data_IF_795710800425
#
_entry.id   IF_795710800425
#
_cell.length_a   1.000
_cell.length_b   1.000
_cell.length_c   1.000
_cell.angle_alpha   90.00
_cell.angle_beta   90.00
_cell.angle_gamma   90.00
#
_symmetry.space_group_name_H-M   'P 1'
#
loop_
_entity.id
_entity.type
_entity.pdbx_description
1 polymer ?
#
# COMPACT_ATOMS: atom_id res chain seq x y z
N UNK A 1 -8.94 -14.11 17.44
CA UNK A 1 -8.64 -13.28 15.78
C UNK A 1 -10.14 -12.43 15.81
N UNK A 2 -9.72 -10.92 15.10
CA UNK A 2 -11.17 -10.27 14.81
C UNK A 2 -11.73 -10.78 13.88
N UNK A 3 -13.40 -10.34 14.05
CA UNK A 3 -14.24 -11.26 12.71
C UNK A 3 -14.34 -10.02 11.78
N UNK A 4 -13.84 -10.31 10.62
CA UNK A 4 -13.96 -9.62 9.66
C UNK A 4 -15.39 -9.32 9.06
N UNK A 5 -15.63 -8.29 9.01
CA UNK A 5 -16.93 -7.72 8.80
C UNK A 5 -17.23 -6.34 7.61
N UNK A 6 -15.96 -5.83 7.69
CA UNK A 6 -16.07 -4.47 6.40
C UNK A 6 -14.81 -5.28 5.87
N UNK A 7 -15.02 -5.31 3.95
CA UNK A 7 -13.97 -5.37 3.37
C UNK A 7 -13.76 -4.19 2.53
N UNK A 8 -12.01 -3.49 2.22
CA UNK A 8 -11.89 -2.53 1.77
C UNK A 8 -11.81 -3.25 -0.18
N UNK A 9 -12.34 -2.59 -0.82
CA UNK A 9 -11.72 -2.79 -2.35
C UNK A 9 -10.89 -1.66 -2.85
N UNK A 10 -9.49 -1.81 -2.89
CA UNK A 10 -8.70 -1.21 -4.30
C UNK A 10 -8.06 -1.86 -5.07
N UNK A 11 -8.35 -0.93 -6.05
CA UNK A 11 -8.19 -1.68 -7.62
C UNK A 11 -6.95 -0.76 -7.98
N UNK A 12 -6.20 -1.08 -8.98
CA UNK A 12 -5.51 -0.26 -10.19
C UNK A 12 -6.49 0.83 -10.95
N UNK A 13 -5.78 1.60 -10.82
CA UNK A 13 -6.53 2.78 -11.81
C UNK A 13 -6.95 2.05 -13.19
N UNK A 14 -7.93 3.14 -14.05
CA UNK A 14 -8.15 2.46 -15.56
C UNK A 14 -7.59 0.71 -15.94
N UNK A 15 -7.76 0.00 -14.81
CA UNK A 15 -7.42 -1.37 -15.57
C UNK A 15 -8.79 -1.95 -15.35
N UNK A 16 -9.12 -2.37 -16.66
CA UNK A 16 -10.31 -3.26 -16.98
C UNK A 16 -10.40 -4.49 -16.22
N UNK A 17 -9.74 -5.16 -16.19
CA UNK A 17 -9.35 -6.70 -15.42
C UNK A 17 -9.99 -6.51 -13.84
N UNK A 18 -9.49 -5.11 -13.51
CA UNK A 18 -9.65 -4.49 -11.88
C UNK A 18 -10.87 -4.51 -11.87
N UNK A 19 -11.64 -3.53 -12.38
CA UNK A 19 -12.48 -3.21 -12.39
C UNK A 19 -13.59 -4.03 -12.50
N UNK A 20 -13.76 -5.16 -13.55
CA UNK A 20 -14.46 -6.57 -13.67
C UNK A 20 -14.10 -7.33 -12.34
N UNK A 21 -13.32 -7.57 -11.37
CA UNK A 21 -13.09 -8.04 -10.46
C UNK A 21 -13.91 -7.52 -8.96
N UNK A 22 -13.95 -6.37 -9.22
CA UNK A 22 -14.74 -5.64 -8.00
C UNK A 22 -15.95 -5.51 -8.41
N UNK A 23 -16.66 -5.58 -9.49
CA UNK A 23 -17.90 -5.88 -10.10
C UNK A 23 -18.76 -7.70 -9.62
N UNK A 24 -17.56 -8.06 -9.56
CA UNK A 24 -17.65 -9.63 -9.25
C UNK A 24 -17.70 -10.03 -7.97
N UNK A 25 -16.84 -9.24 -6.86
CA UNK A 25 -16.94 -9.77 -5.48
C UNK A 25 -17.52 -8.59 -4.82
N UNK A 26 -18.09 -7.65 -5.07
CA UNK A 26 -19.11 -6.71 -4.16
C UNK A 26 -19.97 -7.89 -3.84
N UNK A 27 -21.08 -8.26 -4.84
CA UNK A 27 -22.07 -9.24 -4.56
C UNK A 27 -21.86 -10.37 -3.91
N UNK A 28 -20.31 -11.18 -4.00
CA UNK A 28 -19.98 -12.19 -3.50
C UNK A 28 -19.81 -11.90 -2.17
N UNK A 29 -19.29 -10.90 -1.86
CA UNK A 29 -19.03 -10.58 -0.76
C UNK A 29 -20.29 -9.71 0.26
N UNK A 30 -21.32 -9.52 -0.11
CA UNK A 30 -23.07 -9.47 0.21
C UNK A 30 -23.52 -10.37 0.58
N UNK A 31 -23.32 -11.33 -0.29
CA UNK A 31 -24.05 -12.63 0.26
C UNK A 31 -23.40 -13.33 1.44
N UNK A 32 -21.99 -12.77 1.58
CA UNK A 32 -21.77 -13.38 2.73
C UNK A 32 -21.74 -12.59 4.05
N UNK A 33 -22.61 -11.67 3.75
CA UNK A 33 -22.82 -10.35 5.12
C UNK A 33 -21.94 -9.30 5.30
N UNK A 34 -21.02 -9.27 4.52
CA UNK A 34 -19.83 -8.67 4.60
C UNK A 34 -20.32 -6.99 3.81
N UNK A 35 -20.02 -6.46 5.11
CA UNK A 35 -19.80 -4.40 4.56
C UNK A 35 -18.76 -4.35 3.61
N UNK A 36 -19.03 -4.16 2.26
CA UNK A 36 -18.07 -3.50 1.42
C UNK A 36 -17.72 -2.00 1.10
N UNK A 37 -16.19 -1.83 1.26
CA UNK A 37 -16.07 -0.43 0.77
C UNK A 37 -15.66 -0.13 -0.61
N UNK A 38 -15.38 0.55 -1.38
CA UNK A 38 -14.75 0.50 -2.51
C UNK A 38 -13.90 2.11 -2.96
N UNK A 39 -13.04 1.78 -3.25
CA UNK A 39 -12.01 3.45 -3.94
C UNK A 39 -12.91 3.84 -4.82
N UNK A 40 -13.12 5.45 -4.47
CA UNK A 40 -13.80 6.03 -5.40
C UNK A 40 -13.17 6.27 -7.01
N UNK A 41 -14.28 6.12 -7.73
CA UNK A 41 -13.69 6.93 -9.32
C UNK A 41 -13.44 5.14 -9.89
N UNK A 42 -13.24 3.73 -9.12
CA UNK A 42 -13.09 2.27 -9.88
C UNK A 42 -14.15 2.05 -10.82
N UNK A 43 -15.11 2.11 -10.08
CA UNK A 43 -16.29 1.33 -10.57
C UNK A 43 -17.72 1.65 -10.49
N UNK A 44 -18.85 1.64 -10.73
CA UNK A 44 -20.05 1.83 -9.90
C UNK A 44 -20.66 0.14 -9.54
N UNK A 45 -20.71 0.07 -8.44
CA UNK A 45 -21.51 -0.74 -8.00
C UNK A 45 -22.21 -0.47 -6.55
N UNK A 46 -23.02 -1.32 -6.35
CA UNK A 46 -23.93 -1.60 -5.36
C UNK A 46 -23.20 -1.50 -3.46
N UNK A 47 -21.56 -1.44 -3.78
CA UNK A 47 -20.57 -0.99 -2.41
C UNK A 47 -20.88 0.34 -2.01
N UNK A 48 -20.00 0.82 -0.83
CA UNK A 48 -20.15 2.14 -0.24
C UNK A 48 -18.70 2.70 -1.36
N UNK A 49 -19.08 3.56 -1.84
CA UNK A 49 -17.77 4.55 -2.61
C UNK A 49 -17.04 5.30 -1.28
N UNK A 50 -15.86 5.31 -0.94
CA UNK A 50 -15.42 6.24 -0.45
C UNK A 50 -13.77 5.90 -1.09
N UNK A 51 -13.01 7.40 -0.53
CA UNK A 51 -11.54 7.90 0.02
C UNK A 51 -10.59 6.41 0.36
N UNK A 52 -9.55 6.07 -0.21
CA UNK A 52 -8.73 5.26 0.21
C UNK A 52 -8.30 5.18 1.97
N UNK A 53 -8.27 6.94 2.26
CA UNK A 53 -8.53 7.12 4.12
C UNK A 53 -9.21 6.72 4.51
N UNK A 54 -10.78 6.75 3.96
CA UNK A 54 -11.82 6.12 5.00
C UNK A 54 -12.18 4.81 4.96
N UNK A 55 -11.27 3.99 3.83
CA UNK A 55 -11.30 2.77 3.73
C UNK A 55 -10.38 2.12 4.49
N UNK A 56 -9.37 2.91 4.97
CA UNK A 56 -8.52 2.22 5.20
C UNK A 56 -8.20 2.45 7.18
N UNK A 57 -9.59 3.47 7.55
CA UNK A 57 -9.66 3.85 8.74
C UNK A 57 -11.16 2.72 9.25
N UNK A 58 -11.47 2.08 8.39
CA UNK A 58 -13.10 1.39 8.45
C UNK A 58 -12.83 -0.10 8.58
N UNK A 59 -12.00 -0.16 7.72
CA UNK A 59 -12.42 -1.64 7.19
C UNK A 59 -11.69 -3.11 7.62
N UNK A 60 -11.69 -3.69 8.18
CA UNK A 60 -11.08 -4.97 8.62
C UNK A 60 -10.39 -5.64 7.76
N UNK A 61 -10.31 -5.61 6.07
CA UNK A 61 -9.48 -6.47 5.74
C UNK A 61 -9.83 -5.11 4.53
N UNK A 62 -8.48 -5.40 4.12
CA UNK A 62 -8.48 -5.02 2.69
C UNK A 62 -7.57 -5.63 1.45
N UNK A 63 -8.44 -5.47 0.45
CA UNK A 63 -8.27 -6.26 -0.71
C UNK A 63 -7.42 -5.72 -2.34
N UNK A 64 -6.30 -5.26 -2.25
CA UNK A 64 -5.83 -4.53 -3.34
C UNK A 64 -5.55 -5.38 -4.71
N UNK A 65 -6.09 -5.07 -5.37
CA UNK A 65 -6.32 -5.82 -7.04
C UNK A 65 -5.60 -4.61 -8.42
N UNK A 66 -4.53 -4.82 -8.48
CA UNK A 66 -3.41 -4.57 -8.84
C UNK A 66 -2.46 -5.85 -9.17
N UNK A 67 -1.30 -4.69 -8.71
CA UNK A 67 0.48 -4.89 -8.70
C UNK A 67 0.50 -4.64 -7.34
N UNK A 68 2.20 -4.41 -7.12
CA UNK A 68 2.78 -4.24 -5.90
C UNK A 68 2.51 -2.41 -5.70
N UNK A 69 2.66 -1.67 -6.62
CA UNK A 69 2.37 -0.12 -7.13
C UNK A 69 0.87 0.30 -6.47
N UNK A 70 -0.51 -1.00 -6.51
CA UNK A 70 -1.43 -0.69 -5.85
C UNK A 70 -1.54 -0.81 -4.80
N UNK A 71 -0.88 -1.94 -3.80
CA UNK A 71 -0.55 -2.18 -2.83
C UNK A 71 -0.08 -1.02 -1.64
N UNK A 72 1.34 -0.76 -2.36
CA UNK A 72 2.08 0.53 -1.62
C UNK A 72 1.44 1.88 -1.74
N UNK A 73 0.17 1.98 -2.52
CA UNK A 73 -0.52 2.95 -2.47
C UNK A 73 -1.31 3.01 -1.37
N UNK A 74 -1.58 2.14 -0.89
CA UNK A 74 -2.84 1.64 0.43
C UNK A 74 -2.26 1.62 1.89
N UNK A 75 -1.28 0.45 1.36
CA UNK A 75 -0.31 0.43 3.11
C UNK A 75 0.13 1.64 3.89
N UNK A 76 0.36 2.74 3.15
CA UNK A 76 0.99 3.73 4.35
C UNK A 76 -0.53 4.14 4.76
N UNK A 77 -1.25 4.19 4.46
CA UNK A 77 -2.47 4.68 4.81
C UNK A 77 -3.31 3.83 5.93
N UNK A 78 -3.03 2.65 5.96
CA UNK A 78 -3.44 2.00 6.92
C UNK A 78 -2.74 2.24 8.51
N UNK A 79 -3.69 2.75 9.27
CA UNK A 79 -2.72 3.10 11.19
C UNK A 79 -3.03 2.07 11.53
N UNK A 80 -4.01 1.14 11.08
CA UNK A 80 -4.23 0.35 12.31
C UNK A 80 -3.44 -1.01 12.05
N UNK A 81 -2.48 -1.74 13.02
CA UNK A 81 -1.66 -2.84 12.72
C UNK A 81 -2.34 -4.06 12.61
N UNK A 82 -3.68 -4.20 13.21
CA UNK A 82 -4.83 -5.08 13.16
C UNK A 82 -5.24 -5.54 12.22
N UNK A 83 -5.23 -4.42 11.00
CA UNK A 83 -5.89 -4.82 9.79
C UNK A 83 -4.89 -5.01 8.73
N UNK A 84 -5.51 -6.46 8.01
CA UNK A 84 -4.49 -7.08 7.09
C UNK A 84 -4.45 -6.46 5.28
N UNK A 85 -3.92 -6.92 4.47
CA UNK A 85 -3.90 -6.21 3.40
C UNK A 85 -3.63 -7.71 2.32
N UNK A 86 -4.90 -7.79 1.88
CA UNK A 86 -4.54 -9.36 0.69
C UNK A 86 -4.02 -8.69 -0.59
N UNK A 87 -2.67 -8.73 -0.77
CA UNK A 87 -2.33 -8.38 -2.82
C UNK A 87 -2.82 -9.17 -3.59
N UNK A 88 -3.30 -8.91 -4.55
CA UNK A 88 -3.62 -9.71 -5.78
C UNK A 88 -3.08 -8.99 -7.00
N UNK A 89 -2.70 -10.31 -7.49
CA UNK A 89 -1.86 -9.76 -9.07
C UNK A 89 -2.74 -9.93 -10.02
N UNK A 90 -2.37 -9.10 -10.83
CA UNK A 90 -3.60 -9.30 -12.00
C UNK A 90 -3.13 -9.01 -13.17
N UNK A 91 -1.95 -9.65 -13.34
CA UNK A 91 -0.57 -9.72 -14.44
C UNK A 91 0.43 -10.32 -14.08
N UNK A 92 1.67 -10.24 -13.98
CA UNK A 92 2.98 -10.83 -13.47
C UNK A 92 3.13 -11.36 -12.49
N UNK A 93 3.62 -11.91 -11.26
CA UNK A 93 3.98 -11.82 -10.32
C UNK A 93 4.75 -10.40 -9.34
N UNK A 94 4.18 -10.41 -8.46
CA UNK A 94 4.80 -9.07 -7.51
C UNK A 94 5.48 -9.68 -6.64
N UNK A 95 6.24 -9.04 -5.63
CA UNK A 95 7.37 -9.32 -4.49
C UNK A 95 6.58 -9.07 -3.45
N UNK A 96 4.92 -8.91 -2.91
CA UNK A 96 4.37 -8.17 -2.43
C UNK A 96 2.70 -8.57 -2.48
N UNK A 97 2.39 -8.54 -3.86
CA UNK A 97 1.25 -9.30 -4.42
C UNK A 97 1.53 -11.03 -4.81
N UNK A 98 1.42 -11.33 -3.93
CA UNK A 98 1.53 -13.11 -3.74
C UNK A 98 -0.08 -13.84 -4.44
N UNK A 99 -0.93 -13.35 -4.06
CA UNK A 99 -2.01 -13.91 -4.87
C UNK A 99 -2.50 -13.99 -6.50
N UNK A 100 -2.57 -15.22 -7.00
CA UNK A 100 -2.70 -14.49 -8.58
C UNK A 100 -4.58 -14.85 -8.40
N UNK A 101 -4.87 -13.82 -9.47
CA UNK A 101 -6.07 -13.20 -9.91
C UNK A 101 -7.14 -14.30 -9.92
N UNK A 102 -6.98 -15.79 -10.30
CA UNK A 102 -7.96 -16.87 -10.28
C UNK A 102 -7.63 -17.79 -9.23
N UNK A 103 -6.85 -17.85 -8.31
CA UNK A 103 -6.30 -18.32 -6.46
C UNK A 103 -7.73 -17.03 -5.87
N UNK A 104 -8.12 -16.08 -6.24
CA UNK A 104 -8.78 -15.08 -5.54
C UNK A 104 -10.09 -15.55 -4.70
N UNK A 105 -11.19 -16.51 -5.07
CA UNK A 105 -12.34 -16.85 -4.61
C UNK A 105 -11.58 -18.02 -3.58
N UNK A 106 -10.64 -18.89 -3.66
CA UNK A 106 -10.13 -19.86 -2.58
C UNK A 106 -9.51 -19.05 -1.37
N UNK A 107 -8.86 -18.34 -1.99
CA UNK A 107 -7.71 -17.47 -0.58
C UNK A 107 -8.57 -16.75 -0.11
N UNK A 108 -9.50 -15.84 -0.87
CA UNK A 108 -10.85 -14.72 0.45
C UNK A 108 -11.62 -15.66 1.36
N UNK A 109 -12.14 -16.92 0.50
CA UNK A 109 -12.85 -17.61 1.81
C UNK A 109 -12.31 -18.39 2.82
N UNK A 110 -11.00 -18.84 2.84
CA UNK A 110 -9.94 -18.88 3.81
C UNK A 110 -9.94 -17.44 4.75
N UNK A 111 -9.75 -16.67 4.21
CA UNK A 111 -8.89 -15.58 5.01
C UNK A 111 -10.54 -15.09 5.67
N UNK A 112 -11.64 -15.20 5.26
CA UNK A 112 -12.80 -14.82 5.81
C UNK A 112 -13.48 -15.84 7.16
N UNK A 113 -12.64 -17.11 7.00
CA UNK A 113 -12.70 -18.23 7.73
C UNK A 113 -11.97 -18.45 9.11
N UNK A 114 -10.59 -17.04 9.11
CA UNK A 114 -9.91 -16.83 9.87
C UNK A 114 -8.90 -17.71 9.70
N UNK A 115 -8.79 -18.54 8.60
CA UNK A 115 -7.74 -19.65 8.18
C UNK A 115 -6.54 -18.78 7.22
N UNK A 116 -5.87 -17.80 7.74
CA UNK A 116 -5.09 -16.68 7.16
C UNK A 116 -3.50 -16.49 8.05
N UNK A 117 -2.24 -16.59 7.56
CA UNK A 117 -1.34 -15.99 8.39
C UNK A 117 -0.73 -14.21 7.91
N UNK A 118 -0.12 -13.45 8.62
CA UNK A 118 0.25 -12.19 8.41
C UNK A 118 1.34 -12.09 8.41
N UNK A 119 2.03 -11.44 7.66
CA UNK A 119 3.48 -10.86 7.74
C UNK A 119 3.47 -9.63 8.01
N UNK A 120 4.22 -8.66 9.33
CA UNK A 120 4.17 -7.91 9.61
C UNK A 120 5.74 -6.98 9.01
N UNK A 121 5.25 -6.32 8.08
CA UNK A 121 5.93 -5.02 7.09
C UNK A 121 6.55 -4.04 7.92
N UNK A 122 7.94 -3.62 7.91
CA UNK A 122 8.38 -2.30 8.23
C UNK A 122 7.90 -0.84 7.72
N UNK A 123 7.52 0.18 8.15
CA UNK A 123 7.35 0.82 7.17
C UNK A 123 8.32 1.96 7.80
N UNK A 124 8.60 3.26 6.57
CA UNK A 124 9.46 4.68 7.03
C UNK A 124 8.85 5.62 7.68
N UNK A 125 8.83 6.40 8.48
CA UNK A 125 8.32 7.95 9.02
C UNK A 125 8.95 8.70 8.34
N UNK A 126 8.27 9.36 7.81
CA UNK A 126 9.41 10.66 6.62
C UNK A 126 8.75 11.61 7.11
N UNK A 127 9.52 12.86 7.79
CA UNK A 127 9.83 13.90 8.19
C UNK A 127 10.84 14.62 7.57
N UNK A 128 9.83 15.43 6.47
CA UNK A 128 10.17 16.70 5.86
C UNK A 128 10.21 18.06 6.31
N UNK A 129 11.38 18.74 6.39
CA UNK A 129 11.07 20.47 6.98
C UNK A 129 12.17 21.21 6.49
N UNK A 130 10.87 22.17 5.31
CA UNK A 130 11.65 23.22 4.65
C UNK A 130 12.10 24.70 5.42
N UNK A 131 13.08 24.64 4.71
CA UNK A 131 13.50 26.24 5.34
C UNK A 131 12.94 27.32 5.45
N UNK A 132 11.67 27.46 5.11
CA UNK A 132 10.44 28.43 6.00
C UNK A 132 10.03 27.59 7.15
N UNK A 133 10.02 26.75 7.80
CA UNK A 133 9.74 26.11 8.89
C UNK A 133 8.64 25.32 8.32
N UNK A 134 7.99 24.80 7.20
CA UNK A 134 6.83 24.12 7.02
C UNK A 134 7.26 22.72 6.78
N UNK A 135 6.75 21.88 8.02
CA UNK A 135 6.54 20.44 7.99
C UNK A 135 5.75 19.51 6.69
N UNK A 136 6.49 18.32 6.55
CA UNK A 136 5.39 17.68 5.64
C UNK A 136 5.60 16.15 6.31
N UNK A 137 4.74 15.69 6.53
CA UNK A 137 4.99 14.04 6.97
C UNK A 137 4.60 12.61 6.11
N UNK A 138 4.97 12.37 5.89
CA UNK A 138 4.88 10.75 4.95
C UNK A 138 5.23 9.28 5.84
N UNK A 139 4.29 8.32 4.95
CA UNK A 139 4.70 7.43 5.49
C UNK A 139 4.43 6.40 4.46
N UNK A 140 5.45 5.46 4.17
CA UNK A 140 6.13 4.86 3.44
C UNK A 140 6.34 3.55 3.49
N UNK A 141 6.17 2.34 2.46
CA UNK A 141 6.34 0.86 2.74
C UNK A 141 7.52 0.49 2.42
N UNK A 142 8.41 0.95 1.16
CA UNK A 142 9.25 0.89 0.35
C UNK A 142 10.52 1.85 0.67
N UNK A 143 10.65 3.33 0.52
CA UNK A 143 11.97 3.84 0.47
C UNK A 143 11.36 5.49 0.72
N UNK A 144 12.46 6.00 0.79
CA UNK A 144 11.92 7.11 0.51
C UNK A 144 13.26 8.24 -0.52
N UNK A 145 12.97 8.76 -1.23
CA UNK A 145 14.17 8.86 -2.53
C UNK A 145 14.59 10.48 -2.34
N UNK A 146 15.71 10.63 -2.12
CA UNK A 146 15.78 12.40 -1.92
C UNK A 146 16.54 12.48 -3.30
N UNK A 147 16.01 13.28 -4.16
CA UNK A 147 17.15 13.80 -5.30
C UNK A 147 17.17 14.65 -5.77
N UNK A 148 18.28 15.28 -6.47
CA UNK A 148 18.41 16.67 -6.95
C UNK A 148 17.17 17.04 -7.79
N UNK A 149 16.80 18.06 -8.04
CA UNK A 149 16.37 18.80 -9.09
C UNK A 149 16.80 18.85 -10.34
N UNK A 150 15.92 18.71 -11.21
CA UNK A 150 16.34 18.74 -12.94
C UNK A 150 17.38 19.85 -13.38
N UNK A 151 17.28 20.82 -12.65
CA UNK A 151 18.41 22.09 -13.02
C UNK A 151 19.81 21.63 -12.59
N UNK A 152 20.05 21.16 -10.96
CA UNK A 152 20.72 21.00 -10.25
C UNK A 152 22.17 19.80 -10.69
N UNK A 153 23.30 20.26 -11.02
CA UNK A 153 24.22 19.37 -11.29
C UNK A 153 24.53 17.75 -10.46
N UNK A 154 25.08 18.42 -9.34
CA UNK A 154 24.66 17.31 -8.36
C UNK A 154 24.58 18.13 -6.66
N UNK A 155 24.16 17.03 -5.90
CA UNK A 155 23.41 17.81 -4.26
C UNK A 155 24.81 17.39 -3.41
N UNK A 156 25.45 18.06 -2.59
CA UNK A 156 25.77 17.42 -1.25
C UNK A 156 24.43 17.41 -0.05
N UNK A 157 24.66 15.77 0.59
CA UNK A 157 23.86 15.42 1.21
C UNK A 157 24.32 15.24 2.73
N UNK A 158 24.72 16.00 3.70
CA UNK A 158 24.49 15.64 5.48
C UNK A 158 23.93 14.60 6.00
N UNK A 159 24.67 13.68 6.17
CA UNK A 159 23.82 12.26 6.44
C UNK A 159 24.30 11.98 8.28
N UNK A 160 23.10 12.15 9.23
CA UNK A 160 22.91 11.75 10.69
C UNK A 160 22.53 10.63 10.90
N UNK A 161 23.06 10.02 11.85
CA UNK A 161 22.58 9.07 12.76
C UNK A 161 22.47 9.90 14.18
N UNK A 162 21.34 9.81 15.06
CA UNK A 162 20.77 11.02 15.80
C UNK A 162 21.85 12.33 15.99
N UNK A 163 22.64 12.05 16.62
CA UNK A 163 23.28 13.55 16.54
C UNK A 163 24.74 13.38 15.72
N UNK A 164 25.16 12.25 16.21
CA UNK A 164 26.63 11.76 14.65
C UNK A 164 26.33 12.20 13.04
N UNK A 165 27.28 12.49 12.85
CA UNK A 165 27.71 12.73 11.57
C UNK A 165 28.47 11.12 10.88
N UNK A 166 27.18 10.70 10.19
CA UNK A 166 27.87 9.79 9.65
C UNK A 166 28.64 9.87 8.59
N UNK A 167 28.24 10.88 7.45
CA UNK A 167 29.24 11.51 6.38
C UNK A 167 28.25 12.33 5.16
N UNK A 168 29.32 12.87 4.32
CA UNK A 168 28.66 14.12 3.98
C UNK A 168 28.69 13.33 1.93
N UNK A 169 27.33 12.68 1.31
CA UNK A 169 27.24 12.43 0.36
C UNK A 169 27.31 13.46 -1.05
N UNK A 170 28.37 13.49 -2.15
CA UNK A 170 28.11 13.92 -3.19
C UNK A 170 27.48 13.03 -3.96
N UNK A 171 26.09 13.47 -4.54
CA UNK A 171 25.54 12.83 -5.21
C UNK A 171 24.37 13.12 -6.20
N UNK A 172 24.15 12.11 -6.84
CA UNK A 172 22.16 12.21 -7.72
C UNK A 172 21.26 12.46 -6.79
N UNK A 173 21.34 11.95 -5.72
CA UNK A 173 20.56 11.57 -4.59
C UNK A 173 20.44 10.66 -3.70
N UNK A 174 19.91 10.06 -2.86
CA UNK A 174 20.18 9.17 -1.39
C UNK A 174 18.68 8.37 -1.84
N UNK A 175 18.87 7.10 -1.20
CA UNK A 175 17.50 6.34 -1.14
C UNK A 175 17.85 5.58 0.29
N UNK A 176 16.76 6.00 0.97
CA UNK A 176 16.78 5.12 2.63
C UNK A 176 15.33 4.21 2.06
N UNK A 177 15.44 3.24 2.22
CA UNK A 177 14.75 2.18 2.14
C UNK A 177 14.15 1.38 3.51
N UNK A 178 13.03 0.32 3.58
CA UNK A 178 12.81 -0.62 4.34
C UNK A 178 13.60 -1.69 3.97
N UNK A 179 13.64 -3.07 4.54
CA UNK A 179 13.88 -4.32 4.54
C UNK A 179 12.61 -4.88 2.91
N UNK A 180 11.57 -4.15 2.97
CA UNK A 180 10.12 -4.57 1.58
C UNK A 180 11.03 -3.83 0.47
N UNK A 181 11.88 -2.69 0.54
CA UNK A 181 12.12 -1.68 -0.80
C UNK A 181 12.96 -2.35 -0.91
N UNK A 182 14.35 -3.08 -0.05
CA UNK A 182 15.53 -2.96 -0.35
C UNK A 182 16.01 -3.53 -1.67
N UNK A 183 14.95 -4.70 -2.20
CA UNK A 183 14.83 -5.38 -3.09
C UNK A 183 14.52 -4.32 -4.78
N UNK A 184 14.69 -3.43 -4.11
CA UNK A 184 14.08 -2.48 -5.80
C UNK A 184 15.22 -1.41 -6.20
N UNK A 185 15.33 -1.16 -5.35
CA UNK A 185 16.57 0.56 -6.07
C UNK A 185 17.62 0.55 -5.01
N UNK A 186 18.08 -0.44 -3.58
CA UNK A 186 19.03 -0.70 -3.09
C UNK A 186 19.98 -1.26 -3.19
N UNK A 187 20.87 -1.33 -4.33
CA UNK A 187 21.32 -2.41 -5.02
C UNK A 187 23.12 -1.54 -4.92
#
# INVERSE_FOLDING_TARGET
>A
MSTIRTVGLVAKYQEPKAAEMVRWLVPWLKQRGKRVLVENGVVRTAAISCTKKEMAAKADLIVSLGGDGTLLNIAPLVERPDVPILGVNLGGLGFITEVAADELESVLTKTLEGDYETEKRMTLEIRVQSKNGKVHRFRVLNDAVIAKGARSRIIDLETYIGDDLLCTYRADGLIISTPTGSTAYSL
#
